data_IF_674396542480
#
_entry.id   IF_674396542480
#
_cell.length_a   1.000
_cell.length_b   1.000
_cell.length_c   1.000
_cell.angle_alpha   90.00
_cell.angle_beta   90.00
_cell.angle_gamma   90.00
#
_symmetry.space_group_name_H-M   'P 1'
#
loop_
_entity.id
_entity.type
_entity.pdbx_description
1 polymer ?
#
# COMPACT_ATOMS: atom_id res chain seq x y z
N UNK A 1 -3.45 15.07 -7.85
CA UNK A 1 -3.66 13.54 -6.81
C UNK A 1 -3.31 11.72 -8.09
N UNK A 2 -2.16 11.71 -7.12
CA UNK A 2 -1.38 10.06 -8.06
C UNK A 2 -2.04 9.17 -7.03
N UNK A 3 -2.23 8.01 -7.77
CA UNK A 3 -2.19 6.62 -7.24
C UNK A 3 -1.01 5.65 -7.02
N UNK A 4 -0.85 5.33 -6.16
CA UNK A 4 0.40 4.50 -5.83
C UNK A 4 0.02 3.47 -5.35
N UNK A 5 0.63 2.03 -6.38
CA UNK A 5 -0.30 0.72 -6.22
C UNK A 5 0.31 0.25 -5.26
N UNK A 6 0.21 -0.47 -3.94
CA UNK A 6 0.05 -1.52 -3.07
C UNK A 6 0.52 -2.88 -3.75
N UNK A 7 1.88 -3.08 -4.27
CA UNK A 7 2.47 -4.40 -4.82
C UNK A 7 2.78 -5.27 -3.85
N UNK A 8 2.21 -7.08 -4.40
CA UNK A 8 2.93 -7.84 -3.77
C UNK A 8 4.16 -8.08 -4.16
N UNK A 9 5.31 -7.59 -3.20
CA UNK A 9 6.65 -8.16 -3.87
C UNK A 9 7.25 -9.53 -4.04
N UNK A 10 8.20 -9.72 -4.63
CA UNK A 10 8.85 -11.23 -4.86
C UNK A 10 8.90 -11.45 -3.73
N UNK A 11 8.53 -12.54 -2.46
CA UNK A 11 8.77 -13.54 -1.30
C UNK A 11 10.22 -14.46 -1.79
N UNK A 12 10.33 -14.60 -2.65
CA UNK A 12 11.45 -15.49 -2.82
C UNK A 12 10.84 -17.15 -2.80
N UNK A 13 9.67 -17.57 -2.64
CA UNK A 13 8.92 -18.40 -2.06
C UNK A 13 8.92 -19.35 -3.33
N UNK A 14 8.95 -18.92 -4.27
CA UNK A 14 8.57 -19.84 -5.68
C UNK A 14 7.12 -20.03 -6.20
N UNK A 15 6.80 -20.23 -7.24
CA UNK A 15 5.35 -20.29 -8.00
C UNK A 15 4.70 -21.38 -7.51
N UNK A 16 5.06 -22.53 -6.79
CA UNK A 16 3.98 -23.68 -5.81
C UNK A 16 3.48 -23.13 -4.53
N UNK A 17 4.28 -21.93 -3.90
CA UNK A 17 3.65 -21.51 -2.82
C UNK A 17 2.81 -20.56 -2.75
N UNK A 18 1.47 -20.91 -2.33
CA UNK A 18 0.70 -20.23 -2.14
C UNK A 18 0.11 -18.93 -1.28
N UNK A 19 0.31 -18.08 -1.73
CA UNK A 19 -0.32 -16.72 -1.25
C UNK A 19 -1.32 -16.19 -0.87
N UNK A 20 -1.87 -15.73 0.23
CA UNK A 20 -3.43 -15.10 0.82
C UNK A 20 -3.12 -14.29 1.56
N UNK A 21 -4.41 -13.35 0.88
CA UNK A 21 -4.29 -12.08 2.01
C UNK A 21 -4.93 -13.12 3.44
N UNK A 22 -4.03 -12.29 4.35
CA UNK A 22 -4.61 -12.64 6.06
C UNK A 22 -5.46 -11.71 6.51
N UNK A 23 -5.11 -10.41 6.35
CA UNK A 23 -5.90 -9.47 7.02
C UNK A 23 -5.22 -7.68 6.35
N UNK A 24 -6.41 -6.70 6.16
CA UNK A 24 -5.91 -5.37 5.88
C UNK A 24 -6.09 -4.55 7.30
N UNK A 25 -4.69 -3.65 7.40
CA UNK A 25 -5.11 -3.02 8.82
C UNK A 25 -5.34 -1.53 8.73
N UNK A 26 -5.69 -1.20 7.40
CA UNK A 26 -6.65 -0.13 7.08
C UNK A 26 -7.63 -0.52 6.39
N UNK A 27 -8.70 0.28 6.15
CA UNK A 27 -9.69 0.58 5.65
C UNK A 27 -9.63 1.47 4.53
N UNK A 28 -10.90 1.41 3.46
CA UNK A 28 -10.85 2.26 2.50
C UNK A 28 -11.16 3.50 2.82
N UNK A 29 -10.58 4.60 3.13
CA UNK A 29 -10.77 5.82 3.18
C UNK A 29 -9.95 6.44 4.11
N UNK A 30 -9.16 5.86 4.60
CA UNK A 30 -8.14 5.99 6.18
C UNK A 30 -7.17 6.59 5.33
N UNK A 31 -6.74 7.29 6.17
CA UNK A 31 -5.45 8.01 6.10
C UNK A 31 -3.97 6.86 6.42
N UNK A 32 -3.06 7.05 5.76
CA UNK A 32 -1.90 6.18 5.97
C UNK A 32 -0.93 6.83 5.39
N UNK A 33 0.27 6.59 6.18
CA UNK A 33 1.84 7.00 6.02
C UNK A 33 2.71 5.97 5.61
N UNK A 34 3.37 5.88 4.56
CA UNK A 34 4.82 5.77 4.13
C UNK A 34 5.18 5.16 4.81
N UNK A 35 5.56 3.57 5.05
CA UNK A 35 6.11 2.62 5.78
C UNK A 35 5.21 1.82 6.64
N UNK A 36 3.85 2.23 6.98
CA UNK A 36 2.74 2.12 7.73
C UNK A 36 2.46 0.02 6.99
N UNK A 37 2.03 -0.47 7.70
CA UNK A 37 1.67 -2.12 7.24
C UNK A 37 0.31 -1.55 7.11
N UNK A 38 -0.34 -1.93 5.49
CA UNK A 38 -1.62 -1.91 5.02
C UNK A 38 -2.12 -3.32 5.13
N UNK A 39 -1.35 -4.64 5.02
CA UNK A 39 -2.04 -5.36 4.51
C UNK A 39 -0.72 -6.73 5.02
N UNK A 40 -1.22 -8.17 5.59
CA UNK A 40 -0.71 -9.62 6.14
C UNK A 40 -1.11 -10.22 5.33
N UNK A 41 -0.18 -11.27 4.44
CA UNK A 41 -0.52 -12.08 3.68
C UNK A 41 0.18 -13.33 4.17
N UNK A 42 -0.19 -14.54 4.07
CA UNK A 42 0.04 -16.07 4.76
C UNK A 42 0.89 -16.35 3.84
N UNK A 43 1.95 -16.68 3.82
CA UNK A 43 2.91 -17.50 2.74
C UNK A 43 3.60 -18.80 3.07
N UNK A 44 2.66 -19.80 3.31
CA UNK A 44 3.11 -21.24 3.99
C UNK A 44 2.58 -20.76 5.10
N UNK A 45 3.17 -20.82 6.57
CA UNK A 45 2.95 -21.41 7.68
C UNK A 45 3.79 -19.68 7.84
N UNK A 46 4.51 -19.27 7.66
CA UNK A 46 5.13 -17.40 7.62
C UNK A 46 3.66 -16.20 6.91
N UNK A 47 3.96 -15.73 8.17
CA UNK A 47 3.26 -14.19 7.67
C UNK A 47 4.20 -13.41 7.07
N UNK A 48 4.02 -12.49 6.01
CA UNK A 48 4.71 -11.19 5.53
C UNK A 48 3.86 -9.69 5.55
N UNK A 49 4.04 -8.78 6.05
CA UNK A 49 3.46 -7.40 5.82
C UNK A 49 3.96 -6.46 5.23
N UNK A 50 3.19 -6.07 4.16
CA UNK A 50 3.24 -4.75 2.85
C UNK A 50 2.84 -3.78 3.12
N UNK A 51 3.62 -3.07 3.28
CA UNK A 51 3.83 -1.53 4.09
C UNK A 51 3.31 -0.57 2.72
N UNK A 52 2.68 0.36 3.18
CA UNK A 52 2.26 1.64 2.32
C UNK A 52 3.65 2.26 1.42
N UNK A 53 3.53 2.52 0.38
CA UNK A 53 4.40 2.77 -0.64
C UNK A 53 4.34 4.34 -0.70
N UNK A 54 3.42 5.15 -0.27
CA UNK A 54 3.38 6.70 -0.10
C UNK A 54 2.24 6.75 1.22
N UNK A 55 2.45 7.92 1.51
CA UNK A 55 1.74 8.68 2.35
C UNK A 55 0.09 9.23 1.68
N UNK A 56 -0.76 8.87 2.52
CA UNK A 56 -1.89 9.44 1.11
C UNK A 56 -3.32 8.82 2.16
N UNK A 57 -4.38 8.25 1.17
CA UNK A 57 -5.47 7.81 1.53
C UNK A 57 -5.44 6.35 1.20
N UNK A 58 -5.81 5.26 1.47
CA UNK A 58 -6.11 3.87 1.18
C UNK A 58 -7.87 4.22 0.33
N UNK A 59 -7.05 4.34 -1.10
CA UNK A 59 -8.24 4.76 -1.93
C UNK A 59 -9.13 3.58 -2.21
N UNK A 60 -8.43 2.34 -2.88
CA UNK A 60 -8.92 1.32 -3.11
C UNK A 60 -8.10 -0.16 -2.51
N UNK A 61 -9.19 -0.87 -2.10
CA UNK A 61 -8.66 -2.76 -1.92
C UNK A 61 -9.29 -3.05 -3.09
N UNK A 62 -8.03 -4.13 -3.31
CA UNK A 62 -8.58 -4.77 -4.73
C UNK A 62 -8.33 -6.41 -4.44
N UNK A 63 -7.85 -6.54 -3.44
CA UNK A 63 -7.46 -8.23 -2.67
C UNK A 63 -7.64 -7.97 -1.57
N UNK A 64 -8.69 -9.16 -1.24
CA UNK A 64 -9.71 -8.93 0.27
C UNK A 64 -8.89 -10.17 1.09
N UNK A 65 -9.30 -10.37 2.12
CA UNK A 65 -8.95 -11.53 2.84
C UNK A 65 -9.38 -12.39 1.93
N UNK A 66 -8.95 -13.97 2.61
CA UNK A 66 -8.38 -14.97 2.17
C UNK A 66 -8.44 -14.95 0.50
N UNK A 67 -8.21 -14.16 -0.74
CA UNK A 67 -7.94 -14.35 -2.02
C UNK A 67 -6.90 -14.07 -2.15
N UNK A 68 -6.45 -15.67 -2.82
CA UNK A 68 -4.97 -15.54 -3.27
C UNK A 68 -4.23 -14.89 -4.60
N UNK A 69 -2.87 -14.50 -4.26
CA UNK A 69 -2.65 -13.69 -4.49
C UNK A 69 -1.15 -13.94 -5.09
N UNK A 70 -0.27 -13.35 -6.19
CA UNK A 70 0.78 -13.47 -6.52
C UNK A 70 1.60 -12.44 -6.70
N UNK A 71 3.17 -12.60 -6.65
CA UNK A 71 4.16 -11.98 -6.38
C UNK A 71 3.94 -10.78 -7.88
N UNK A 72 3.89 -9.49 -8.20
CA UNK A 72 3.27 -8.55 -8.53
C UNK A 72 1.80 -8.13 -8.41
N UNK A 73 0.92 -8.68 -7.85
CA UNK A 73 -0.29 -8.32 -7.89
C UNK A 73 -0.49 -6.53 -6.95
N UNK A 74 -1.64 -5.89 -7.58
CA UNK A 74 -2.12 -4.99 -7.11
C UNK A 74 -2.68 -5.62 -5.92
N UNK A 75 -2.51 -5.08 -4.64
CA UNK A 75 -3.57 -5.51 -3.84
C UNK A 75 -4.18 -4.55 -2.81
N UNK A 76 -3.84 -3.38 -3.39
CA UNK A 76 -4.43 -2.08 -3.57
C UNK A 76 -3.96 -0.19 -3.68
N UNK A 77 -4.57 0.54 -3.61
CA UNK A 77 -4.24 1.96 -4.68
C UNK A 77 -3.92 3.15 -3.23
N UNK A 78 -3.04 3.42 -3.19
CA UNK A 78 -3.19 4.85 -2.33
C UNK A 78 -3.33 6.03 -3.02
N UNK A 79 -3.84 6.96 -2.33
CA UNK A 79 -4.12 7.83 -3.22
C UNK A 79 -3.77 9.21 -2.65
N UNK A 80 -2.64 9.97 -3.00
CA UNK A 80 -1.56 10.95 -2.50
C UNK A 80 -2.30 12.24 -2.68
N UNK A 81 -1.80 13.11 -2.26
CA UNK A 81 -2.06 14.18 -2.30
C UNK A 81 -1.47 15.34 -3.22
N UNK A 82 -0.07 15.15 -2.97
CA UNK A 82 1.08 15.20 -3.57
C UNK A 82 1.26 14.94 -4.94
N UNK A 83 1.64 16.41 -5.81
CA UNK A 83 1.59 16.38 -7.29
C UNK A 83 2.87 16.51 -7.89
N UNK A 84 2.44 16.75 -7.13
CA UNK A 84 2.84 17.74 -7.30
C UNK A 84 3.10 18.20 -7.53
N UNK A 85 3.49 18.91 -7.61
CA UNK A 85 3.79 19.02 -7.53
C UNK A 85 4.08 20.21 -7.07
N UNK A 86 3.75 20.08 -7.26
CA UNK A 86 3.54 20.79 -6.70
C UNK A 86 3.91 21.63 -6.15
N UNK A 87 3.96 21.30 -5.96
CA UNK A 87 4.14 21.70 -5.14
C UNK A 87 4.23 22.49 -4.74
N UNK A 88 4.54 22.61 -4.38
CA UNK A 88 4.58 23.05 -3.69
C UNK A 88 4.71 23.84 -3.11
N UNK A 89 4.72 24.03 -2.63
CA UNK A 89 4.70 24.15 -2.32
C UNK A 89 4.82 24.62 -1.59
N UNK A 90 5.33 25.03 -1.48
CA UNK A 90 5.27 25.49 -1.14
C UNK A 90 5.15 25.63 -0.30
N UNK A 91 5.38 25.93 -0.16
CA UNK A 91 5.67 26.33 0.37
C UNK A 91 5.86 26.84 0.99
N UNK A 92 6.30 27.22 0.44
CA UNK A 92 6.23 27.46 2.06
C UNK A 92 6.33 27.44 2.86
N UNK A 93 6.17 27.45 2.59
CA UNK A 93 6.01 27.57 3.13
C UNK A 93 6.39 27.42 3.75
N UNK A 94 6.70 27.95 3.65
CA UNK A 94 6.01 27.41 3.62
C UNK A 94 6.14 27.93 4.48
N UNK A 95 6.25 27.64 4.52
CA UNK A 95 5.46 27.58 4.46
C UNK A 95 5.56 27.31 5.31
N UNK A 96 5.56 27.70 5.03
CA UNK A 96 5.30 27.25 5.35
C UNK A 96 4.92 27.31 5.97
N UNK A 97 5.01 27.59 5.96
CA UNK A 97 5.09 27.91 6.34
C UNK A 97 4.93 27.59 7.01
N UNK A 98 5.78 27.90 7.11
CA UNK A 98 5.11 27.50 6.44
C UNK A 98 5.31 27.43 6.87
#
# INVERSE_FOLDING_TARGET
MRLEAVILPDLGTGPDMPIVVSHWFAARGDEVWEGDRLVEVLVGPATFEVVAPATGRLAEIREREEDQVVPGAVLGLVATSEDKDGDDRDSPSGRRPT
#
